data_IF_119662104308
#
_entry.id   IF_119662104308
#
_cell.length_a   1.000
_cell.length_b   1.000
_cell.length_c   1.000
_cell.angle_alpha   90.00
_cell.angle_beta   90.00
_cell.angle_gamma   90.00
#
_symmetry.space_group_name_H-M   'P 1'
#
loop_
_entity.id
_entity.type
_entity.pdbx_description
1 polymer ?
#
# COMPACT_ATOMS: atom_id res chain seq x y z
N UNK A 1 -50.60 44.11 29.73
CA UNK A 1 -51.10 42.82 29.37
C UNK A 1 -50.90 41.99 28.42
N UNK A 2 -50.21 40.82 28.44
CA UNK A 2 -49.71 39.66 29.51
C UNK A 2 -48.87 38.51 28.88
N UNK A 3 -47.43 38.89 29.31
CA UNK A 3 -46.48 37.18 29.47
C UNK A 3 -46.75 36.42 28.21
N UNK A 4 -45.02 36.44 27.93
CA UNK A 4 -44.59 34.68 28.04
C UNK A 4 -45.34 33.54 28.33
N UNK A 5 -45.20 32.16 27.07
CA UNK A 5 -45.15 31.02 28.25
C UNK A 5 -44.64 30.27 26.79
N UNK A 6 -43.16 29.66 27.04
CA UNK A 6 -42.47 28.24 26.44
C UNK A 6 -43.18 27.13 27.47
N UNK A 7 -43.59 25.89 27.01
CA UNK A 7 -43.26 24.70 27.30
C UNK A 7 -42.39 23.87 27.27
N UNK A 8 -41.63 24.13 28.14
CA UNK A 8 -40.71 22.66 28.71
C UNK A 8 -41.66 21.53 29.02
N UNK A 9 -40.44 20.12 28.37
CA UNK A 9 -40.74 19.24 28.95
C UNK A 9 -39.32 18.17 29.64
N UNK A 10 -40.13 17.48 30.76
CA UNK A 10 -38.60 17.11 31.81
C UNK A 10 -38.85 15.87 31.13
N UNK A 11 -37.14 15.50 31.48
CA UNK A 11 -36.52 15.22 32.75
C UNK A 11 -36.43 13.32 32.95
N UNK A 12 -35.30 12.83 33.39
CA UNK A 12 -34.77 11.79 33.45
C UNK A 12 -34.76 10.13 32.79
N UNK A 13 -33.95 9.92 32.40
CA UNK A 13 -33.96 8.56 32.42
C UNK A 13 -32.71 8.08 33.18
N UNK A 14 -32.79 7.18 34.15
CA UNK A 14 -32.18 6.54 35.38
C UNK A 14 -31.24 5.90 35.43
N UNK A 15 -30.28 6.13 35.84
CA UNK A 15 -29.20 5.13 36.46
C UNK A 15 -29.49 3.79 37.33
N UNK A 16 -29.27 2.92 36.44
CA UNK A 16 -29.51 1.68 37.43
C UNK A 16 -28.05 1.17 37.42
N UNK A 17 -27.66 1.49 38.75
CA UNK A 17 -26.91 0.97 39.88
C UNK A 17 -26.89 -0.48 39.55
N UNK A 18 -26.21 -1.65 39.48
CA UNK A 18 -26.25 -2.73 39.93
C UNK A 18 -24.98 -2.80 40.60
N UNK A 19 -25.23 -2.76 41.95
CA UNK A 19 -24.10 -3.81 43.33
C UNK A 19 -23.96 -4.59 42.87
N UNK A 20 -22.85 -5.03 42.70
CA UNK A 20 -22.37 -6.76 43.13
C UNK A 20 -21.41 -6.80 44.56
N UNK A 21 -21.82 -6.56 45.28
CA UNK A 21 -21.14 -7.12 46.70
C UNK A 21 -20.72 -8.20 46.63
N UNK A 22 -19.10 -8.25 47.03
CA UNK A 22 -18.81 -8.86 48.00
C UNK A 22 -16.92 -8.65 48.14
N UNK A 23 -16.77 -8.41 49.30
CA UNK A 23 -15.26 -8.42 50.11
C UNK A 23 -14.28 -9.58 49.71
N UNK A 24 -12.98 -8.95 49.46
CA UNK A 24 -11.86 -9.30 50.21
C UNK A 24 -10.40 -8.01 50.63
N UNK A 25 -10.17 -7.99 51.05
CA UNK A 25 -9.13 -6.90 51.58
C UNK A 25 -7.48 -7.42 50.80
N UNK A 26 -6.82 -6.18 50.45
CA UNK A 26 -5.50 -6.70 51.22
C UNK A 26 -4.73 -5.40 50.54
N UNK A 27 -4.02 -4.40 50.89
CA UNK A 27 -3.48 -3.39 51.18
C UNK A 27 -1.90 -3.64 50.37
N UNK A 28 -1.40 -3.36 49.40
CA UNK A 28 0.01 -2.37 48.76
C UNK A 28 0.27 -1.70 47.67
N UNK A 29 0.65 -0.40 48.25
CA UNK A 29 1.44 0.34 47.33
C UNK A 29 1.65 -0.63 46.36
N UNK A 30 1.72 0.31 45.06
CA UNK A 30 2.11 1.28 44.10
C UNK A 30 1.63 2.00 43.05
N UNK A 31 1.95 2.99 42.71
CA UNK A 31 1.64 4.21 41.95
C UNK A 31 1.81 3.54 39.99
N UNK A 32 0.73 2.93 39.81
CA UNK A 32 0.81 2.31 38.77
C UNK A 32 0.47 3.31 37.44
N UNK A 33 0.90 4.42 37.33
CA UNK A 33 0.68 5.36 36.01
C UNK A 33 -0.07 4.48 34.65
N UNK A 34 -1.45 4.80 35.14
CA UNK A 34 -2.60 3.89 33.83
C UNK A 34 -1.52 4.83 32.62
N UNK A 35 -0.81 3.77 32.30
CA UNK A 35 -0.54 4.71 30.38
C UNK A 35 -1.70 3.57 29.58
N UNK A 36 -3.07 4.69 29.37
CA UNK A 36 -3.94 3.86 28.52
C UNK A 36 -2.76 4.49 26.97
N UNK A 37 -2.29 3.04 27.13
CA UNK A 37 -1.78 2.96 25.42
C UNK A 37 -2.93 2.50 24.33
N UNK A 38 -3.31 3.80 24.03
CA UNK A 38 -3.29 3.63 22.83
C UNK A 38 -3.22 2.67 21.85
N UNK A 39 -3.15 1.41 21.26
CA UNK A 39 -2.75 0.61 20.50
C UNK A 39 -3.43 1.56 19.49
N UNK A 40 -2.59 2.20 18.66
CA UNK A 40 -2.56 3.01 17.37
C UNK A 40 -2.25 0.98 16.63
N UNK A 41 -3.45 0.52 16.06
CA UNK A 41 -3.33 -0.45 15.33
C UNK A 41 -3.04 0.34 14.23
N UNK A 42 -1.34 0.24 13.68
CA UNK A 42 -1.07 0.15 12.57
C UNK A 42 -1.20 -0.17 11.69
N UNK A 43 -2.56 -0.14 10.76
CA UNK A 43 -3.12 -0.53 10.32
C UNK A 43 -1.93 -0.15 8.73
N UNK A 44 -1.13 -1.49 8.40
CA UNK A 44 -0.38 -1.37 7.69
C UNK A 44 -0.98 -1.21 6.05
N UNK A 45 -0.53 -0.40 5.82
CA UNK A 45 -0.96 0.30 4.33
C UNK A 45 -0.60 -1.16 3.34
N UNK A 46 -2.09 -1.64 2.50
CA UNK A 46 -1.89 -2.03 1.22
C UNK A 46 -2.08 -2.04 0.15
N UNK A 47 -1.34 -2.23 -0.76
CA UNK A 47 -1.61 -2.15 -1.85
C UNK A 47 -2.71 -2.35 -2.38
N UNK A 48 -3.77 -1.15 -3.07
CA UNK A 48 -4.58 -1.60 -3.57
C UNK A 48 -4.58 -2.21 -5.52
N UNK A 49 -5.60 -3.04 -6.47
CA UNK A 49 -5.08 -3.40 -7.26
C UNK A 49 -4.38 -1.80 -8.38
N UNK A 50 -3.10 -2.68 -8.69
CA UNK A 50 -2.32 -1.98 -9.40
C UNK A 50 -2.56 -2.24 -10.94
N UNK A 51 -3.04 -3.35 -11.50
CA UNK A 51 -3.16 -3.56 -13.23
C UNK A 51 -4.81 -3.85 -13.17
N UNK A 52 -5.32 -3.06 -14.30
CA UNK A 52 -6.14 -3.47 -15.46
C UNK A 52 -5.96 -5.15 -15.20
N UNK A 53 -7.46 -5.75 -15.16
CA UNK A 53 -7.63 -7.01 -14.94
C UNK A 53 -6.70 -7.97 -14.44
N UNK A 54 -5.94 -7.76 -13.04
CA UNK A 54 -5.45 -8.11 -11.95
C UNK A 54 -5.78 -7.43 -10.55
N UNK A 55 -7.07 -7.70 -10.05
CA UNK A 55 -7.75 -7.00 -8.89
C UNK A 55 -7.19 -7.84 -7.39
N UNK A 56 -6.79 -8.92 -7.92
CA UNK A 56 -5.86 -9.55 -6.69
C UNK A 56 -4.37 -9.65 -6.82
N UNK A 57 -3.93 -7.93 -7.67
CA UNK A 57 -2.31 -8.33 -7.28
C UNK A 57 -1.52 -9.70 -7.77
N UNK A 58 -2.15 -10.18 -8.19
CA UNK A 58 -1.31 -11.56 -8.41
C UNK A 58 0.03 -11.28 -8.87
N UNK A 59 1.43 -11.88 -8.01
CA UNK A 59 2.66 -12.15 -8.18
C UNK A 59 2.70 -12.90 -9.60
N UNK A 60 4.03 -12.84 -9.86
CA UNK A 60 4.64 -13.29 -11.14
C UNK A 60 5.43 -14.37 -10.67
N UNK A 61 5.01 -15.64 -11.34
CA UNK A 61 5.79 -16.74 -10.61
C UNK A 61 7.20 -16.81 -11.62
N UNK A 62 7.43 -18.23 -11.76
CA UNK A 62 8.73 -18.41 -12.50
C UNK A 62 8.87 -18.42 -13.91
N UNK A 63 9.38 -17.50 -14.99
CA UNK A 63 9.68 -18.20 -16.32
C UNK A 63 10.83 -18.89 -16.70
N UNK A 64 10.71 -19.74 -17.25
CA UNK A 64 11.80 -21.33 -17.44
C UNK A 64 13.34 -20.18 -17.97
N UNK A 65 12.81 -18.82 -18.68
CA UNK A 65 14.13 -18.09 -19.28
C UNK A 65 14.30 -17.18 -18.83
N UNK A 66 13.52 -16.57 -17.85
CA UNK A 66 13.84 -15.03 -17.15
C UNK A 66 13.62 -15.15 -15.53
N UNK A 67 13.35 -16.44 -15.18
CA UNK A 67 13.55 -16.68 -13.74
C UNK A 67 12.19 -16.15 -12.96
N UNK A 68 12.38 -15.72 -11.73
CA UNK A 68 10.83 -15.48 -10.94
C UNK A 68 10.96 -14.45 -10.97
N UNK A 69 9.50 -13.95 -10.33
CA UNK A 69 9.18 -12.33 -9.91
C UNK A 69 9.09 -12.29 -8.47
N UNK A 70 9.52 -13.06 -7.55
CA UNK A 70 9.50 -13.00 -6.25
C UNK A 70 10.46 -11.81 -5.77
N UNK A 71 10.34 -11.82 -4.38
CA UNK A 71 11.65 -10.60 -4.11
C UNK A 71 12.82 -11.56 -3.80
N UNK A 72 13.84 -11.10 -3.43
CA UNK A 72 15.02 -12.10 -3.49
C UNK A 72 15.32 -12.87 -4.16
N UNK A 73 14.81 -13.04 -5.83
CA UNK A 73 14.71 -14.19 -6.66
C UNK A 73 16.17 -14.13 -7.30
N UNK A 74 16.85 -15.19 -7.35
CA UNK A 74 18.74 -15.24 -8.15
C UNK A 74 18.68 -14.63 -9.75
N UNK A 75 19.48 -13.65 -9.51
CA UNK A 75 19.85 -12.90 -10.89
C UNK A 75 21.24 -12.94 -11.03
N UNK A 76 21.96 -13.15 -12.63
CA UNK A 76 22.95 -13.35 -12.90
C UNK A 76 23.75 -14.25 -12.56
N UNK A 77 22.64 -15.72 -12.21
CA UNK A 77 23.31 -17.11 -11.65
C UNK A 77 24.01 -17.01 -9.83
N UNK A 78 23.15 -16.20 -9.46
CA UNK A 78 23.16 -15.86 -8.19
C UNK A 78 24.11 -14.80 -7.26
N UNK A 79 24.64 -14.00 -8.57
CA UNK A 79 25.85 -13.20 -8.32
C UNK A 79 24.54 -11.71 -7.47
N UNK A 80 23.55 -11.12 -8.12
CA UNK A 80 22.08 -10.37 -7.46
C UNK A 80 21.08 -11.18 -7.13
N UNK A 81 20.63 -10.78 -6.05
CA UNK A 81 19.02 -10.80 -6.01
C UNK A 81 17.60 -10.16 -6.54
N UNK A 82 16.74 -9.66 -6.52
CA UNK A 82 15.62 -8.99 -7.12
C UNK A 82 15.57 -8.37 -6.02
N UNK A 83 15.60 -7.15 -6.37
CA UNK A 83 15.34 -6.13 -5.15
C UNK A 83 14.00 -5.78 -5.26
N UNK A 84 13.26 -6.26 -5.88
CA UNK A 84 11.59 -6.10 -5.46
C UNK A 84 10.40 -7.05 -5.96
N UNK A 85 9.10 -6.97 -6.30
CA UNK A 85 7.89 -7.51 -6.78
C UNK A 85 7.17 -7.45 -7.81
N UNK A 86 7.55 -8.80 -8.69
CA UNK A 86 6.35 -8.29 -9.67
C UNK A 86 5.25 -8.85 -9.89
N UNK A 87 4.34 -7.66 -10.15
CA UNK A 87 3.04 -8.26 -10.15
C UNK A 87 2.61 -8.03 -11.49
N UNK A 88 1.71 -9.38 -11.58
CA UNK A 88 1.03 -9.72 -13.21
C UNK A 88 0.40 -8.65 -13.44
N UNK A 89 0.53 -7.96 -14.87
CA UNK A 89 0.13 -6.62 -15.57
C UNK A 89 0.44 -7.01 -16.91
N UNK A 90 -0.85 -6.92 -17.58
CA UNK A 90 -0.96 -6.98 -19.08
C UNK A 90 -0.20 -6.10 -20.27
N UNK A 91 0.86 -5.89 -21.12
CA UNK A 91 1.07 -4.99 -22.20
C UNK A 91 0.51 -4.29 -22.43
N UNK A 92 0.34 -2.83 -22.37
CA UNK A 92 -0.47 -1.87 -22.52
C UNK A 92 -2.08 -1.99 -21.04
N UNK A 93 -1.75 -2.82 -20.53
CA UNK A 93 -2.68 -2.61 -19.06
C UNK A 93 -2.71 -0.83 -18.57
N UNK A 94 -4.06 -0.40 -18.22
CA UNK A 94 -4.22 0.78 -17.09
C UNK A 94 -3.21 0.19 -15.67
N UNK A 95 -2.13 1.15 -15.51
CA UNK A 95 -1.64 0.70 -14.04
C UNK A 95 -2.46 2.24 -13.42
N UNK A 96 -2.97 1.97 -12.21
CA UNK A 96 -3.75 2.57 -11.05
C UNK A 96 -3.08 3.03 -10.16
N UNK A 97 -3.28 4.30 -8.99
CA UNK A 97 -2.75 4.33 -7.76
C UNK A 97 -3.30 3.15 -6.91
N UNK A 98 -2.26 2.28 -6.27
CA UNK A 98 -3.01 1.46 -5.21
C UNK A 98 -3.46 2.23 -3.71
N UNK A 99 -3.39 3.55 -3.54
CA UNK A 99 -3.87 4.51 -2.49
C UNK A 99 -3.34 5.41 -2.77
N UNK A 100 -3.58 6.93 -2.03
CA UNK A 100 -3.35 8.04 -2.47
C UNK A 100 -2.13 8.22 -2.43
N UNK A 101 -1.56 8.81 -3.26
CA UNK A 101 0.05 9.23 -4.00
C UNK A 101 0.36 10.13 -4.41
N UNK A 102 1.37 11.08 -4.24
CA UNK A 102 2.48 11.62 -4.81
C UNK A 102 3.82 10.89 -5.76
N UNK A 103 3.30 11.80 -6.93
CA UNK A 103 4.36 11.43 -7.71
C UNK A 103 5.54 12.41 -7.80
N UNK A 104 6.59 11.57 -7.56
CA UNK A 104 7.83 12.18 -7.18
C UNK A 104 9.18 12.29 -8.26
N UNK A 105 8.57 11.98 -9.56
CA UNK A 105 9.65 12.24 -10.49
C UNK A 105 10.08 11.08 -10.94
N UNK A 106 10.89 10.55 -12.81
CA UNK A 106 11.06 9.71 -12.89
C UNK A 106 11.95 8.71 -12.41
N UNK A 107 11.79 7.59 -12.97
CA UNK A 107 12.35 6.29 -12.16
C UNK A 107 12.76 5.74 -13.27
N UNK A 108 14.33 5.39 -13.78
CA UNK A 108 14.41 4.37 -14.61
C UNK A 108 15.54 2.91 -14.41
N UNK A 109 14.47 1.99 -15.02
CA UNK A 109 15.43 0.77 -14.20
C UNK A 109 16.95 0.22 -14.86
N UNK A 110 16.85 0.49 -16.22
CA UNK A 110 17.76 0.54 -17.05
C UNK A 110 18.91 1.31 -16.78
N UNK A 111 20.34 1.31 -16.85
CA UNK A 111 21.34 2.45 -17.38
C UNK A 111 21.15 2.66 -18.80
N UNK A 112 21.09 1.77 -19.65
CA UNK A 112 21.08 1.54 -20.96
C UNK A 112 19.29 1.66 -21.75
N UNK A 113 19.28 2.42 -22.30
CA UNK A 113 17.95 2.45 -23.08
C UNK A 113 17.52 1.67 -23.45
N UNK A 114 16.02 1.61 -23.34
CA UNK A 114 14.62 0.56 -24.46
C UNK A 114 13.72 0.68 -24.06
N UNK A 115 12.76 -0.31 -25.06
CA UNK A 115 11.44 -0.13 -25.03
C UNK A 115 10.30 0.20 -23.77
N UNK A 116 11.05 -1.07 -22.77
CA UNK A 116 10.39 -0.82 -21.18
C UNK A 116 11.14 0.39 -20.27
N UNK A 117 11.91 1.21 -20.56
CA UNK A 117 13.26 2.02 -19.69
C UNK A 117 12.13 3.22 -19.18
N UNK A 118 11.59 2.96 -18.57
CA UNK A 118 10.28 3.87 -17.83
C UNK A 118 9.75 3.55 -16.79
N UNK A 119 9.09 4.26 -15.70
CA UNK A 119 8.95 4.47 -14.73
C UNK A 119 8.98 5.53 -13.78
N UNK A 120 8.13 5.19 -12.39
CA UNK A 120 7.98 6.45 -11.66
C UNK A 120 8.00 6.05 -10.19
N UNK A 121 8.78 7.60 -9.60
CA UNK A 121 9.17 7.25 -8.00
C UNK A 121 7.62 7.94 -7.04
N UNK A 122 7.31 7.50 -5.95
CA UNK A 122 6.02 7.32 -5.45
C UNK A 122 6.55 7.73 -4.10
N UNK A 123 5.09 8.35 -3.32
CA UNK A 123 5.04 7.87 -2.02
C UNK A 123 3.77 7.94 -1.73
N UNK A 124 3.24 7.44 -0.62
CA UNK A 124 1.58 7.92 0.11
C UNK A 124 1.51 6.48 1.06
N UNK A 125 0.80 6.82 1.70
CA UNK A 125 0.59 6.04 2.80
C UNK A 125 1.59 5.47 4.01
N UNK A 126 2.29 6.45 3.99
CA UNK A 126 3.76 6.43 4.79
C UNK A 126 5.01 5.73 4.04
N UNK A 127 4.70 5.47 2.44
CA UNK A 127 5.47 4.37 2.07
C UNK A 127 6.47 5.11 0.84
N UNK A 128 7.47 5.02 0.21
CA UNK A 128 8.23 5.25 -0.67
C UNK A 128 9.12 3.74 -2.11
N UNK A 129 8.01 4.19 -2.57
CA UNK A 129 8.36 3.10 -3.66
C UNK A 129 8.38 3.53 -5.39
N UNK A 130 8.90 2.35 -6.47
CA UNK A 130 9.26 2.64 -7.15
C UNK A 130 7.77 1.83 -8.76
N UNK A 131 7.37 2.57 -9.54
CA UNK A 131 7.10 1.63 -10.42
C UNK A 131 7.68 1.26 -11.92
N UNK A 132 8.25 0.03 -12.21
CA UNK A 132 9.09 0.27 -13.54
C UNK A 132 8.06 -0.36 -14.48
N UNK A 133 8.44 0.09 -15.83
CA UNK A 133 8.20 -0.51 -16.78
C UNK A 133 6.77 0.03 -16.90
N UNK A 134 6.31 1.26 -16.59
CA UNK A 134 4.83 2.04 -16.36
C UNK A 134 5.51 3.46 -17.62
N UNK A 135 4.63 3.73 -18.52
CA UNK A 135 4.63 5.03 -19.29
C UNK A 135 3.66 6.25 -18.26
N UNK A 136 3.79 7.03 -17.09
CA UNK A 136 3.18 7.51 -16.57
C UNK A 136 2.26 8.72 -17.32
N UNK A 137 1.20 8.90 -17.08
CA UNK A 137 0.43 10.56 -17.98
C UNK A 137 0.67 11.72 -16.95
N UNK A 138 2.18 11.32 -15.89
CA UNK A 138 2.98 12.69 -15.32
C UNK A 138 3.41 11.94 -14.57
N UNK A 139 5.14 12.41 -14.53
CA UNK A 139 5.89 12.40 -13.48
C UNK A 139 5.71 12.73 -12.12
N UNK A 140 4.71 13.82 -12.12
CA UNK A 140 5.01 15.23 -10.90
C UNK A 140 3.02 15.05 -10.64
N UNK A 141 3.00 15.73 -9.26
CA UNK A 141 1.73 15.62 -9.00
C UNK A 141 1.21 14.58 -7.59
N UNK A 142 -0.03 14.92 -7.45
CA UNK A 142 -0.78 14.07 -6.58
C UNK A 142 -1.89 13.04 -7.14
N UNK A 143 -1.95 11.89 -7.00
CA UNK A 143 -3.42 11.03 -7.32
C UNK A 143 -4.03 10.15 -6.40
N UNK A 144 -5.13 10.03 -5.85
CA UNK A 144 -6.14 9.25 -5.60
C UNK A 144 -6.33 8.06 -5.75
N UNK A 145 -6.36 7.26 -4.62
CA UNK A 145 -6.64 5.36 -5.01
C UNK A 145 -7.28 5.56 -6.25
N UNK A 146 -6.88 4.32 -7.08
CA UNK A 146 -7.54 3.98 -8.20
C UNK A 146 -7.64 4.94 -9.22
N UNK A 147 -7.05 6.25 -9.43
CA UNK A 147 -6.97 7.15 -10.83
C UNK A 147 -5.76 6.16 -11.49
N UNK A 148 -5.60 6.74 -12.48
CA UNK A 148 -4.78 6.08 -13.43
C UNK A 148 -3.38 6.47 -13.13
N UNK A 149 -2.68 6.09 -13.11
CA UNK A 149 -0.57 6.50 -12.85
C UNK A 149 -0.36 6.67 -14.59
N UNK A 150 -0.38 5.39 -15.48
CA UNK A 150 -0.19 5.39 -16.54
C UNK A 150 -0.65 4.06 -17.21
N UNK A 151 0.57 3.56 -18.28
CA UNK A 151 -0.07 2.43 -19.26
C UNK A 151 1.30 1.64 -18.83
N UNK A 152 1.41 0.08 -18.80
CA UNK A 152 2.82 -0.89 -18.85
C UNK A 152 3.19 -0.72 -20.14
N UNK A 153 4.51 -0.63 -20.48
CA UNK A 153 5.30 -0.77 -21.46
C UNK A 153 5.23 -2.03 -22.25
N UNK A 154 5.62 -2.14 -23.20
CA UNK A 154 5.53 -3.21 -24.27
C UNK A 154 6.82 -4.61 -23.90
N UNK A 155 6.18 -5.20 -22.78
CA UNK A 155 7.51 -5.84 -22.34
C UNK A 155 8.08 -6.95 -23.47
N UNK A 156 6.66 -7.50 -24.07
CA UNK A 156 7.18 -8.86 -24.96
C UNK A 156 7.79 -8.24 -25.56
N UNK A 157 7.99 -6.85 -26.36
CA UNK A 157 8.80 -6.52 -27.08
C UNK A 157 10.48 -6.75 -27.08
N UNK A 158 10.48 -7.07 -25.63
CA UNK A 158 11.73 -6.70 -24.73
C UNK A 158 12.69 -8.28 -24.44
N UNK A 159 11.51 -8.99 -23.68
CA UNK A 159 11.62 -10.00 -23.07
C UNK A 159 10.54 -11.14 -23.97
N UNK A 160 10.21 -11.62 -25.31
CA UNK A 160 9.10 -12.11 -25.46
C UNK A 160 9.17 -13.81 -24.88
N UNK A 161 8.42 -13.79 -24.04
CA UNK A 161 7.46 -15.30 -23.63
C UNK A 161 7.55 -14.44 -21.82
N UNK A 162 8.23 -13.56 -21.54
CA UNK A 162 7.71 -13.41 -20.43
C UNK A 162 6.94 -13.19 -19.56
N UNK A 163 6.30 -13.62 -18.31
CA UNK A 163 4.90 -13.02 -18.01
C UNK A 163 5.24 -11.09 -17.36
N UNK A 164 4.04 -10.77 -18.35
CA UNK A 164 4.22 -9.76 -18.33
C UNK A 164 3.80 -8.62 -16.90
N UNK A 165 4.63 -7.53 -16.32
CA UNK A 165 4.31 -7.38 -15.40
C UNK A 165 4.50 -6.00 -14.99
N UNK A 166 4.19 -5.94 -13.78
CA UNK A 166 4.72 -4.29 -13.33
C UNK A 166 5.56 -4.64 -12.27
N UNK A 167 7.30 -4.02 -12.60
CA UNK A 167 7.72 -4.25 -11.27
C UNK A 167 7.96 -3.24 -10.01
N UNK A 168 7.57 -3.51 -8.78
CA UNK A 168 7.31 -2.67 -7.70
C UNK A 168 8.50 -2.70 -6.50
N UNK A 169 9.08 -1.41 -6.49
CA UNK A 169 10.35 -2.11 -5.41
C UNK A 169 10.68 -0.63 -4.14
N UNK A 170 10.72 -0.96 -3.42
CA UNK A 170 10.69 -0.08 -2.46
C UNK A 170 11.80 0.66 -2.93
N UNK A 171 11.49 1.93 -1.99
CA UNK A 171 13.08 2.99 -2.43
C UNK A 171 14.10 2.50 -1.70
N UNK A 172 14.00 2.11 -0.64
CA UNK A 172 15.09 1.47 -0.09
C UNK A 172 15.64 -0.26 0.06
N UNK A 173 14.80 -0.95 -0.77
CA UNK A 173 14.94 -1.87 -1.49
C UNK A 173 14.47 -3.16 -0.15
N UNK A 174 13.98 -2.49 0.65
CA UNK A 174 13.45 -4.02 1.53
C UNK A 174 12.33 -4.52 0.71
N UNK A 175 11.87 -5.88 1.59
CA UNK A 175 11.09 -6.62 0.64
C UNK A 175 9.87 -5.93 0.65
N UNK A 176 9.12 -5.67 -0.58
CA UNK A 176 7.48 -5.30 -0.41
C UNK A 176 6.74 -5.97 -0.39
N UNK A 177 6.81 -7.68 -0.04
CA UNK A 177 5.65 -8.79 -0.67
C UNK A 177 4.74 -8.26 1.04
N UNK A 178 4.97 -7.78 2.11
CA UNK A 178 3.89 -7.73 2.92
C UNK A 178 3.03 -6.66 2.96
N UNK A 179 3.26 -5.86 1.63
CA UNK A 179 2.43 -4.96 1.85
C UNK A 179 1.22 -5.13 0.37
N UNK A 180 1.56 -6.20 -0.20
CA UNK A 180 0.57 -7.19 -0.85
C UNK A 180 -0.54 -8.47 0.14
#
# INVERSE_FOLDING_TARGET
>A
MTFFVIPRVPLLCLLIFLNVSSASKVNSSNNSFMICSSLVDASQVKFGPLCSGNSSNRKRGCDKKYGCGNYGASRDGGKRRHAGLDIVCADGATVYAPFDVKLNGKAVPYKKNNAINDGINLSGGGLCFKLFYVKPISYFGTLKKGQKIGTLLPMQKVYPGITSHVHVQMCDRSDPTKYF
#
